data_IF_072883555648
#
_entry.id   IF_072883555648
#
_cell.length_a   1.000
_cell.length_b   1.000
_cell.length_c   1.000
_cell.angle_alpha   90.00
_cell.angle_beta   90.00
_cell.angle_gamma   90.00
#
_symmetry.space_group_name_H-M   'P 1'
#
loop_
_entity.id
_entity.type
_entity.pdbx_description
1 polymer ?
#
# COMPACT_ATOMS: atom_id res chain seq x y z
N UNK A 1 78.03 -19.39 39.78
CA UNK A 1 76.48 -19.83 39.77
C UNK A 1 76.09 -18.45 40.45
N UNK A 2 75.57 -17.65 39.89
CA UNK A 2 75.10 -16.73 40.34
C UNK A 2 73.21 -17.15 40.90
N UNK A 3 73.11 -16.67 42.33
CA UNK A 3 72.72 -16.86 43.17
C UNK A 3 71.18 -15.67 43.09
N UNK A 4 70.01 -16.09 42.51
CA UNK A 4 68.36 -16.10 42.06
C UNK A 4 68.05 -15.03 43.73
N UNK A 5 67.89 -13.79 43.65
CA UNK A 5 67.18 -13.61 44.78
C UNK A 5 65.65 -13.46 44.32
N UNK A 6 65.36 -14.66 44.76
CA UNK A 6 63.78 -14.83 45.34
C UNK A 6 63.48 -13.40 45.81
N UNK A 7 62.98 -12.53 45.38
CA UNK A 7 62.15 -11.47 46.36
C UNK A 7 60.60 -11.50 46.88
N UNK A 8 60.54 -12.65 47.79
CA UNK A 8 58.84 -12.53 48.22
C UNK A 8 58.48 -11.28 48.68
N UNK A 9 57.75 -11.02 48.01
CA UNK A 9 56.67 -10.03 48.40
C UNK A 9 55.78 -10.24 49.00
N UNK A 10 56.29 -9.85 50.14
CA UNK A 10 55.27 -10.32 51.55
C UNK A 10 54.46 -8.77 51.56
N UNK A 11 53.21 -9.68 50.71
CA UNK A 11 52.12 -8.52 50.55
C UNK A 11 51.17 -9.07 52.28
N UNK A 12 50.81 -7.29 52.43
CA UNK A 12 50.11 -7.04 54.06
C UNK A 12 48.78 -7.33 54.00
N UNK A 13 48.14 -7.71 54.74
CA UNK A 13 46.81 -8.11 54.58
C UNK A 13 45.99 -7.22 54.22
N UNK A 14 45.98 -5.81 54.55
CA UNK A 14 45.39 -4.72 53.63
C UNK A 14 45.67 -4.25 52.54
N UNK A 15 46.89 -4.60 52.11
CA UNK A 15 47.46 -4.65 50.25
C UNK A 15 46.21 -5.96 49.53
N UNK A 16 46.57 -7.26 50.29
CA UNK A 16 45.79 -8.00 49.48
C UNK A 16 43.90 -7.55 49.15
N UNK A 17 43.56 -6.67 50.71
CA UNK A 17 42.21 -6.56 50.62
C UNK A 17 41.75 -5.43 49.81
N UNK A 18 43.00 -4.35 49.25
CA UNK A 18 42.83 -3.43 48.43
C UNK A 18 42.61 -4.15 46.89
N UNK A 19 44.11 -4.94 46.44
CA UNK A 19 43.64 -6.00 45.35
C UNK A 19 42.51 -6.73 45.06
N UNK A 20 41.51 -6.85 45.67
CA UNK A 20 40.57 -7.64 45.77
C UNK A 20 39.41 -6.97 45.34
N UNK A 21 38.72 -5.42 46.25
CA UNK A 21 38.15 -4.74 45.94
C UNK A 21 38.33 -4.25 44.31
N UNK A 22 39.37 -3.87 43.89
CA UNK A 22 40.13 -3.49 42.45
C UNK A 22 39.37 -4.58 41.41
N UNK A 23 39.90 -5.92 41.87
CA UNK A 23 39.73 -6.87 40.97
C UNK A 23 37.82 -7.00 40.79
N UNK A 24 37.76 -6.92 41.60
CA UNK A 24 36.04 -7.37 42.00
C UNK A 24 35.37 -6.17 40.87
N UNK A 25 35.97 -4.70 41.54
CA UNK A 25 35.39 -3.81 40.04
C UNK A 25 36.10 -3.73 38.39
N UNK A 26 36.97 -4.34 38.31
CA UNK A 26 37.26 -4.84 37.09
C UNK A 26 36.45 -5.67 36.78
N UNK A 27 35.88 -6.95 37.44
CA UNK A 27 34.93 -7.61 36.88
C UNK A 27 33.98 -7.33 36.40
N UNK A 28 33.51 -6.30 37.56
CA UNK A 28 32.31 -5.91 36.75
C UNK A 28 32.27 -4.53 35.46
N UNK A 29 32.96 -4.21 35.52
CA UNK A 29 33.40 -3.45 34.18
C UNK A 29 33.36 -4.30 32.99
N UNK A 30 34.33 -5.34 33.36
CA UNK A 30 34.56 -6.34 31.86
C UNK A 30 32.70 -7.03 31.69
N UNK A 31 32.31 -7.29 32.85
CA UNK A 31 30.73 -7.99 32.33
C UNK A 31 29.92 -6.97 31.72
N UNK A 32 30.21 -5.41 32.40
CA UNK A 32 29.11 -4.39 31.81
C UNK A 32 29.53 -4.68 30.32
N UNK A 33 30.68 -4.38 30.06
CA UNK A 33 31.47 -4.13 28.57
C UNK A 33 30.72 -5.31 27.49
N UNK A 34 31.47 -6.65 28.13
CA UNK A 34 30.75 -7.68 27.77
C UNK A 34 29.00 -8.00 27.27
N UNK A 35 28.10 -7.57 28.34
CA UNK A 35 27.01 -7.54 28.00
C UNK A 35 26.59 -6.66 26.90
N UNK A 36 26.80 -4.85 27.17
CA UNK A 36 27.24 -4.39 26.10
C UNK A 36 27.49 -4.87 24.21
N UNK A 37 28.34 -5.54 24.12
CA UNK A 37 28.52 -5.86 23.22
C UNK A 37 27.74 -7.12 22.61
N UNK A 38 27.31 -7.99 23.69
CA UNK A 38 26.25 -9.16 23.13
C UNK A 38 24.81 -8.70 22.81
N UNK A 39 24.48 -7.61 23.20
CA UNK A 39 23.10 -6.67 23.08
C UNK A 39 23.57 -6.04 21.40
N UNK A 40 24.25 -5.20 21.51
CA UNK A 40 24.54 -5.00 20.13
C UNK A 40 24.68 -5.74 19.05
N UNK A 41 25.36 -6.38 19.15
CA UNK A 41 25.53 -7.69 18.10
C UNK A 41 24.29 -8.55 17.90
N UNK A 42 23.27 -8.45 18.99
CA UNK A 42 22.00 -9.37 18.83
C UNK A 42 21.28 -8.34 18.16
N UNK A 43 21.00 -7.17 18.39
CA UNK A 43 20.31 -6.07 17.88
C UNK A 43 20.96 -5.20 16.47
N UNK A 44 22.11 -5.53 15.57
CA UNK A 44 22.94 -5.83 14.34
C UNK A 44 22.23 -6.92 14.26
N UNK A 45 21.97 -8.18 14.13
CA UNK A 45 21.44 -9.44 13.69
C UNK A 45 19.71 -9.20 13.70
N UNK A 46 19.67 -9.06 14.95
CA UNK A 46 17.54 -8.43 14.12
C UNK A 46 17.21 -7.88 13.23
N UNK A 47 17.69 -6.54 13.14
CA UNK A 47 17.99 -5.87 12.14
C UNK A 47 18.39 -5.72 10.54
N UNK A 48 19.51 -6.78 10.77
CA UNK A 48 19.91 -7.36 9.38
C UNK A 48 19.18 -8.17 8.73
N UNK A 49 18.73 -9.37 9.74
CA UNK A 49 17.29 -10.12 9.14
C UNK A 49 15.91 -9.53 8.93
N UNK A 50 15.35 -8.55 9.82
CA UNK A 50 14.75 -7.34 9.09
C UNK A 50 14.51 -6.97 7.79
N UNK A 51 15.70 -6.13 7.13
CA UNK A 51 16.11 -5.69 6.46
C UNK A 51 15.93 -7.09 4.71
N UNK A 52 16.64 -7.81 5.18
CA UNK A 52 15.90 -9.18 4.13
C UNK A 52 14.84 -9.60 3.83
N UNK A 53 13.81 -9.21 5.13
CA UNK A 53 12.63 -9.95 4.98
C UNK A 53 12.00 -8.93 3.86
N UNK A 54 12.13 -7.63 4.44
CA UNK A 54 11.68 -6.32 3.81
C UNK A 54 12.02 -6.13 2.17
N UNK A 55 13.22 -6.52 1.61
CA UNK A 55 13.69 -6.63 0.65
C UNK A 55 12.96 -7.81 -0.53
N UNK A 56 13.02 -8.83 0.22
CA UNK A 56 12.30 -10.16 -0.64
C UNK A 56 10.76 -10.00 -0.59
N UNK A 57 10.58 -9.19 0.18
CA UNK A 57 8.70 -8.63 0.08
C UNK A 57 8.76 -7.63 -1.17
N UNK A 58 9.79 -6.40 -0.84
CA UNK A 58 9.78 -6.01 -2.06
C UNK A 58 9.77 -6.38 -3.49
N UNK A 59 10.79 -7.08 -3.63
CA UNK A 59 11.23 -7.68 -4.90
C UNK A 59 9.74 -8.50 -5.18
N UNK A 60 8.83 -9.37 -4.45
CA UNK A 60 7.97 -9.81 -4.57
C UNK A 60 6.91 -9.11 -5.25
N UNK A 61 6.87 -7.81 -4.39
CA UNK A 61 5.48 -6.86 -5.10
C UNK A 61 6.52 -5.84 -6.05
N UNK A 62 7.48 -5.79 -6.35
CA UNK A 62 7.59 -5.33 -7.73
C UNK A 62 7.36 -6.41 -9.03
N UNK A 63 7.95 -8.01 -8.58
CA UNK A 63 7.40 -8.55 -10.20
C UNK A 63 5.97 -8.96 -10.18
N UNK A 64 4.89 -8.73 -8.81
CA UNK A 64 3.66 -8.58 -9.36
C UNK A 64 3.15 -7.25 -10.07
N UNK A 65 3.53 -6.72 -9.86
CA UNK A 65 3.53 -4.64 -10.60
C UNK A 65 3.96 -5.03 -12.11
N UNK A 66 5.03 -5.27 -11.90
CA UNK A 66 5.80 -5.27 -13.84
C UNK A 66 4.49 -6.36 -14.51
N UNK A 67 4.39 -7.89 -13.53
CA UNK A 67 3.52 -8.34 -14.23
C UNK A 67 1.68 -7.41 -14.72
N UNK A 68 1.28 -7.25 -14.01
CA UNK A 68 0.41 -6.33 -14.31
C UNK A 68 0.20 -5.09 -15.47
N UNK A 69 1.48 -4.46 -15.06
CA UNK A 69 1.92 -3.36 -15.96
C UNK A 69 2.34 -4.15 -17.54
N UNK A 70 2.22 -5.14 -17.76
CA UNK A 70 2.74 -5.56 -19.08
C UNK A 70 1.44 -6.24 -19.78
N UNK A 71 0.21 -6.91 -18.82
CA UNK A 71 -1.29 -6.88 -19.05
C UNK A 71 -1.78 -6.17 -19.55
N UNK A 72 -1.54 -4.59 -18.66
CA UNK A 72 -2.09 -3.53 -19.12
C UNK A 72 -1.70 -3.03 -20.10
N UNK A 73 -0.14 -3.09 -20.92
CA UNK A 73 0.33 -2.63 -21.82
C UNK A 73 0.15 -3.08 -22.99
N UNK A 74 -0.41 -4.80 -22.79
CA UNK A 74 -0.63 -5.58 -24.35
C UNK A 74 -2.46 -5.45 -24.34
N UNK A 75 -3.04 -5.09 -23.40
CA UNK A 75 -4.37 -4.39 -23.77
C UNK A 75 -4.14 -3.56 -24.00
N UNK A 76 -3.80 -2.27 -24.08
CA UNK A 76 -3.84 -1.32 -24.76
C UNK A 76 -3.53 -1.38 -26.09
N UNK A 77 -2.37 -2.04 -26.76
CA UNK A 77 -1.95 -2.51 -27.93
C UNK A 77 -3.18 -3.07 -28.27
N UNK A 78 -4.04 -4.32 -28.47
CA UNK A 78 -5.15 -4.79 -28.51
C UNK A 78 -6.12 -3.66 -28.75
N UNK A 79 -6.39 -2.46 -28.05
CA UNK A 79 -7.35 -1.43 -28.04
C UNK A 79 -7.29 -0.68 -29.89
N UNK A 80 -5.87 -0.30 -29.34
CA UNK A 80 -5.32 0.57 -30.90
C UNK A 80 -5.29 -0.64 -32.39
N UNK A 81 -5.24 -1.35 -31.98
CA UNK A 81 -4.95 -2.21 -33.01
C UNK A 81 -6.97 -2.50 -33.83
N UNK A 82 -7.96 -2.13 -32.85
CA UNK A 82 -9.18 -2.26 -33.16
C UNK A 82 -9.65 -0.40 -33.72
N UNK A 83 -9.29 0.15 -33.40
CA UNK A 83 -9.26 1.86 -33.70
C UNK A 83 -9.13 1.84 -35.24
N UNK A 84 -7.61 1.63 -35.32
CA UNK A 84 -7.26 1.26 -36.61
C UNK A 84 -7.99 0.75 -37.64
N UNK A 85 -8.35 -0.70 -37.64
CA UNK A 85 -9.47 -1.22 -38.13
C UNK A 85 -10.85 -0.49 -38.46
N UNK A 86 -11.19 0.42 -37.52
CA UNK A 86 -12.43 0.92 -37.51
C UNK A 86 -12.54 2.23 -38.30
N UNK A 87 -11.67 2.76 -38.34
CA UNK A 87 -11.04 3.76 -39.13
C UNK A 87 -10.95 3.49 -40.71
N UNK A 88 -10.21 2.28 -40.58
CA UNK A 88 -10.07 1.93 -41.97
C UNK A 88 -11.68 1.54 -42.72
N UNK A 89 -12.45 1.17 -41.90
CA UNK A 89 -13.57 0.69 -42.10
C UNK A 89 -14.56 1.84 -42.94
N UNK A 90 -14.66 2.87 -41.63
CA UNK A 90 -15.18 4.28 -41.79
C UNK A 90 -14.64 4.91 -43.06
N UNK A 91 -13.57 5.06 -43.57
CA UNK A 91 -12.92 5.40 -44.70
C UNK A 91 -13.48 4.61 -45.88
N UNK A 92 -13.49 3.33 -45.72
CA UNK A 92 -13.80 2.66 -46.98
C UNK A 92 -15.29 2.53 -47.59
N UNK A 93 -17.08 2.97 -45.98
CA UNK A 93 -17.61 3.41 -46.46
C UNK A 93 -17.90 4.84 -46.53
N UNK A 94 -17.25 5.86 -46.05
CA UNK A 94 -17.22 6.80 -46.49
C UNK A 94 -17.34 7.17 -48.30
N UNK A 95 -15.48 6.82 -48.68
CA UNK A 95 -15.36 6.58 -50.06
C UNK A 95 -16.25 5.79 -51.07
N UNK A 96 -16.94 4.84 -50.68
CA UNK A 96 -18.36 4.36 -50.94
C UNK A 96 -19.52 5.39 -51.29
N UNK A 97 -19.96 5.64 -50.29
CA UNK A 97 -20.89 6.88 -50.67
C UNK A 97 -20.78 8.08 -51.46
N UNK A 98 -19.43 8.69 -51.09
CA UNK A 98 -19.10 9.64 -52.05
C UNK A 98 -19.24 9.35 -53.55
N UNK A 99 -18.84 8.11 -53.79
CA UNK A 99 -18.98 6.98 -55.13
C UNK A 99 -20.33 7.31 -55.50
N UNK A 100 -21.35 6.79 -55.00
CA UNK A 100 -22.85 6.83 -54.89
C UNK A 100 -23.74 8.23 -55.20
N UNK A 101 -22.73 9.28 -54.34
CA UNK A 101 -23.23 10.66 -54.86
C UNK A 101 -22.99 10.65 -56.14
N UNK A 102 -21.73 11.14 -56.58
CA UNK A 102 -21.31 11.08 -57.26
C UNK A 102 -21.99 10.79 -58.90
N UNK A 103 -22.28 9.42 -58.67
CA UNK A 103 -23.32 8.51 -59.74
C UNK A 103 -24.59 9.06 -59.80
N UNK A 104 -24.66 9.79 -58.91
CA UNK A 104 -26.41 10.39 -58.71
C UNK A 104 -26.58 11.25 -59.20
N UNK A 105 -25.61 12.65 -58.80
CA UNK A 105 -25.02 13.78 -59.85
C UNK A 105 -25.29 13.66 -61.18
N UNK A 106 -24.42 12.81 -61.72
CA UNK A 106 -24.33 12.72 -63.06
C UNK A 106 -25.84 12.06 -63.98
N UNK A 107 -26.23 11.93 -63.20
CA UNK A 107 -28.19 11.33 -63.93
C UNK A 107 -29.18 12.34 -63.65
N UNK A 108 -28.47 13.43 -62.37
CA UNK A 108 -29.75 14.53 -62.80
C UNK A 108 -28.59 15.72 -63.13
N UNK A 109 -28.87 16.12 -64.27
CA UNK A 109 -27.88 17.37 -64.40
C UNK A 109 -28.47 18.47 -63.76
N UNK A 110 -27.80 19.06 -63.02
CA UNK A 110 -28.30 20.51 -61.89
C UNK A 110 -28.59 21.33 -63.46
N UNK A 111 -29.86 21.66 -63.05
CA UNK A 111 -30.53 23.23 -63.65
C UNK A 111 -29.86 24.33 -63.36
N UNK A 112 -29.04 24.66 -63.92
CA UNK A 112 -28.45 25.53 -63.75
C UNK A 112 -29.54 26.99 -63.16
N UNK A 113 -30.25 27.14 -61.99
CA UNK A 113 -30.91 27.64 -61.59
C UNK A 113 -30.54 29.64 -62.27
N UNK A 114 -30.82 29.63 -63.71
CA UNK A 114 -30.15 31.12 -64.14
C UNK A 114 -30.60 32.15 -63.48
N UNK A 115 -29.51 33.21 -63.30
CA UNK A 115 -29.07 34.42 -62.53
C UNK A 115 -30.25 35.02 -62.76
N UNK A 116 -31.30 34.42 -61.21
CA UNK A 116 -32.21 35.78 -60.51
C UNK A 116 -31.63 36.64 -60.18
N UNK A 117 -31.70 37.87 -60.56
CA UNK A 117 -31.46 39.01 -60.15
C UNK A 117 -32.71 39.22 -59.29
N UNK A 118 -32.62 39.58 -57.86
CA UNK A 118 -33.15 39.40 -56.71
C UNK A 118 -33.10 41.14 -56.66
N UNK A 119 -34.09 41.86 -56.03
CA UNK A 119 -34.38 43.08 -56.05
C UNK A 119 -33.60 43.39 -54.52
N UNK A 120 -31.94 44.28 -54.55
CA UNK A 120 -31.55 45.11 -53.60
C UNK A 120 -32.80 45.84 -52.42
N UNK A 121 -32.52 45.74 -51.53
CA UNK A 121 -32.85 47.03 -50.34
C UNK A 121 -34.26 46.49 -49.53
N UNK A 122 -33.90 45.38 -48.74
CA UNK A 122 -34.24 45.31 -47.35
C UNK A 122 -33.65 45.55 -45.96
N UNK A 123 -32.87 46.80 -45.48
CA UNK A 123 -32.05 47.42 -44.75
C UNK A 123 -33.17 46.74 -43.56
N UNK A 124 -32.03 45.58 -42.52
CA UNK A 124 -32.68 44.56 -41.28
C UNK A 124 -32.10 45.98 -40.30
N UNK A 125 -33.21 46.48 -39.38
CA UNK A 125 -33.02 47.26 -38.17
C UNK A 125 -31.98 46.49 -37.12
N UNK A 126 -31.47 47.04 -36.89
CA UNK A 126 -29.91 46.10 -36.16
C UNK A 126 -30.90 46.65 -34.46
N UNK A 127 -31.72 45.91 -34.19
CA UNK A 127 -31.97 45.96 -32.78
C UNK A 127 -30.62 45.07 -32.38
N UNK A 128 -29.93 45.87 -31.48
CA UNK A 128 -29.09 44.74 -30.55
C UNK A 128 -29.58 44.35 -29.31
N UNK A 129 -29.48 43.04 -29.93
CA UNK A 129 -29.78 41.86 -29.14
C UNK A 129 -28.39 41.63 -28.11
N UNK A 130 -28.76 42.11 -26.75
CA UNK A 130 -27.36 41.49 -25.57
C UNK A 130 -27.19 39.66 -25.97
N UNK A 131 -26.18 39.60 -26.70
CA UNK A 131 -25.37 38.07 -26.92
C UNK A 131 -24.74 37.84 -26.08
N UNK A 132 -24.81 37.64 -24.72
CA UNK A 132 -24.00 37.11 -23.27
C UNK A 132 -24.51 36.28 -22.83
N UNK A 133 -25.40 35.62 -23.46
CA UNK A 133 -25.56 33.98 -23.10
C UNK A 133 -24.38 33.21 -23.43
N UNK A 134 -23.77 32.66 -23.16
CA UNK A 134 -22.59 31.89 -23.31
C UNK A 134 -23.56 30.33 -23.59
N UNK A 135 -23.82 30.14 -24.63
CA UNK A 135 -24.15 28.70 -25.06
C UNK A 135 -23.28 27.79 -24.56
N UNK A 136 -22.95 27.27 -23.24
CA UNK A 136 -22.61 26.29 -23.13
C UNK A 136 -22.85 25.53 -24.13
N UNK A 137 -22.17 24.54 -24.65
CA UNK A 137 -22.45 23.13 -25.49
C UNK A 137 -21.85 22.36 -24.62
N UNK A 138 -22.81 21.43 -23.96
CA UNK A 138 -22.56 20.54 -23.06
C UNK A 138 -22.43 19.20 -24.33
N UNK A 139 -21.57 18.54 -24.77
CA UNK A 139 -21.21 17.33 -25.25
C UNK A 139 -21.77 16.11 -24.72
N UNK A 140 -22.84 15.50 -24.72
CA UNK A 140 -23.34 14.57 -24.05
C UNK A 140 -22.44 13.36 -23.74
N UNK A 141 -20.83 13.17 -24.30
CA UNK A 141 -20.30 11.74 -24.08
C UNK A 141 -18.83 11.98 -23.40
N UNK A 142 -19.06 13.74 -23.11
CA UNK A 142 -17.59 13.82 -21.84
C UNK A 142 -17.74 13.24 -20.80
N UNK A 143 -18.04 11.70 -20.06
CA UNK A 143 -17.85 11.47 -18.85
C UNK A 143 -16.62 11.68 -18.35
N UNK A 144 -16.59 12.79 -16.88
CA UNK A 144 -15.89 12.93 -15.95
C UNK A 144 -17.06 12.76 -14.81
N UNK A 145 -16.69 11.94 -13.66
CA UNK A 145 -17.62 11.14 -12.88
C UNK A 145 -17.11 12.47 -11.41
N UNK A 146 -17.84 13.63 -11.69
CA UNK A 146 -17.93 14.83 -10.89
C UNK A 146 -19.09 14.00 -10.30
N UNK A 147 -18.98 13.44 -8.90
CA UNK A 147 -20.31 12.82 -7.61
C UNK A 147 -20.73 14.46 -7.34
N UNK A 148 -21.56 14.72 -8.04
CA UNK A 148 -22.83 15.66 -7.53
C UNK A 148 -23.90 14.59 -6.53
N UNK A 149 -23.48 15.10 -5.29
CA UNK A 149 -24.38 14.75 -4.16
C UNK A 149 -25.62 15.56 -4.79
N UNK A 150 -26.81 15.09 -5.27
CA UNK A 150 -27.99 15.14 -5.34
C UNK A 150 -29.14 15.87 -4.34
N UNK A 151 -28.88 16.21 -3.97
CA UNK A 151 -29.81 16.85 -2.61
C UNK A 151 -31.01 16.44 -2.84
N UNK A 152 -31.88 15.58 -1.83
CA UNK A 152 -33.08 15.11 -2.44
C UNK A 152 -34.09 15.90 -2.28
N UNK A 153 -34.39 16.25 -2.82
CA UNK A 153 -35.57 17.53 -3.09
C UNK A 153 -36.01 17.71 -4.57
N UNK A 154 -35.31 17.27 -5.91
CA UNK A 154 -35.90 16.84 -7.02
C UNK A 154 -36.38 15.81 -7.53
N UNK A 155 -36.72 14.89 -6.48
CA UNK A 155 -37.82 13.62 -6.66
C UNK A 155 -39.04 13.42 -7.08
N UNK A 156 -39.45 14.67 -6.90
CA UNK A 156 -41.22 15.03 -7.23
C UNK A 156 -41.00 16.45 -8.38
N UNK A 157 -40.42 16.29 -9.24
CA UNK A 157 -40.59 16.45 -10.45
C UNK A 157 -41.44 16.10 -11.71
N UNK A 158 -42.69 16.27 -11.55
CA UNK A 158 -43.89 15.96 -12.27
C UNK A 158 -43.63 15.39 -14.36
N UNK A 159 -42.24 15.49 -14.18
CA UNK A 159 -42.09 14.92 -15.82
C UNK A 159 -41.10 13.72 -16.20
N UNK A 160 -40.95 13.12 -15.03
CA UNK A 160 -40.75 11.97 -14.97
C UNK A 160 -41.34 10.88 -14.57
N UNK A 161 -41.99 11.01 -14.29
CA UNK A 161 -43.26 9.24 -14.10
C UNK A 161 -44.41 9.60 -15.27
N UNK A 162 -43.59 9.45 -16.61
CA UNK A 162 -44.86 8.55 -17.63
C UNK A 162 -44.28 8.22 -18.81
N UNK A 163 -43.75 7.33 -19.22
CA UNK A 163 -43.50 6.27 -20.38
C UNK A 163 -44.41 5.14 -20.21
N UNK A 164 -45.38 4.94 -20.56
CA UNK A 164 -46.33 3.61 -20.65
C UNK A 164 -46.36 3.27 -22.16
N UNK A 165 -45.37 2.50 -22.71
CA UNK A 165 -45.86 1.57 -24.14
C UNK A 165 -44.58 1.36 -25.01
N UNK A 166 -45.04 0.66 -25.73
CA UNK A 166 -46.19 -0.52 -25.81
C UNK A 166 -45.49 -2.02 -25.39
N UNK A 167 -46.38 -2.38 -24.59
CA UNK A 167 -46.26 -3.97 -25.10
C UNK A 167 -46.01 -4.57 -26.42
N UNK A 168 -44.53 -4.99 -26.38
CA UNK A 168 -44.23 -6.26 -27.37
C UNK A 168 -44.26 -7.59 -26.34
N UNK A 169 -45.14 -8.33 -27.04
CA UNK A 169 -44.57 -9.65 -26.62
C UNK A 169 -43.62 -10.65 -27.53
N UNK A 170 -42.34 -11.19 -26.63
CA UNK A 170 -41.56 -11.58 -27.06
C UNK A 170 -41.75 -13.10 -26.67
N UNK A 171 -42.24 -14.40 -26.92
CA UNK A 171 -42.81 -15.75 -26.64
C UNK A 171 -41.46 -16.37 -25.85
N UNK A 172 -41.85 -16.96 -24.76
CA UNK A 172 -41.04 -17.95 -23.48
C UNK A 172 -41.79 -19.27 -24.15
N UNK A 173 -40.62 -20.20 -24.89
CA UNK A 173 -40.54 -21.87 -25.34
C UNK A 173 -39.71 -22.35 -25.70
N UNK A 174 -38.68 -22.55 -25.43
CA UNK A 174 -38.12 -23.84 -24.59
C UNK A 174 -37.53 -24.80 -26.06
N UNK A 175 -36.74 -25.38 -25.74
CA UNK A 175 -36.10 -26.83 -25.76
C UNK A 175 -34.75 -27.51 -25.43
N UNK A 176 -35.06 -28.14 -24.24
CA UNK A 176 -33.64 -28.76 -23.98
C UNK A 176 -32.44 -28.67 -25.40
N UNK A 177 -31.39 -28.82 -24.88
CA UNK A 177 -29.91 -29.76 -24.57
C UNK A 177 -28.56 -29.75 -24.66
N UNK A 178 -28.24 -30.35 -23.02
CA UNK A 178 -27.05 -30.51 -23.09
C UNK A 178 -25.89 -29.54 -22.50
N UNK A 179 -25.54 -29.92 -21.06
CA UNK A 179 -24.38 -30.15 -20.70
C UNK A 179 -23.15 -28.85 -20.52
N UNK A 180 -23.41 -28.10 -19.72
CA UNK A 180 -21.65 -28.17 -18.82
C UNK A 180 -21.82 -27.36 -17.59
N UNK A 181 -22.05 -28.64 -16.35
CA UNK A 181 -21.54 -27.81 -15.64
C UNK A 181 -20.42 -27.50 -15.22
N UNK A 182 -20.45 -26.12 -14.86
CA UNK A 182 -19.29 -25.59 -14.07
C UNK A 182 -19.97 -24.41 -13.55
N UNK A 183 -19.75 -24.11 -11.76
CA UNK A 183 -20.72 -22.96 -11.40
C UNK A 183 -20.44 -21.53 -11.93
N UNK A 184 -20.99 -20.78 -11.58
CA UNK A 184 -21.14 -19.26 -11.40
C UNK A 184 -21.18 -18.96 -10.19
N UNK A 185 -19.78 -18.50 -9.41
CA UNK A 185 -19.37 -18.00 -8.11
C UNK A 185 -19.29 -17.05 -8.45
N UNK A 186 -20.84 -16.20 -8.56
CA UNK A 186 -20.72 -14.84 -8.50
C UNK A 186 -20.59 -14.42 -7.23
N UNK A 187 -19.16 -14.23 -6.62
CA UNK A 187 -18.83 -13.38 -5.57
C UNK A 187 -18.92 -11.95 -6.04
N UNK A 188 -19.65 -11.14 -5.55
CA UNK A 188 -20.04 -9.32 -5.18
C UNK A 188 -18.29 -9.50 -4.74
N UNK A 189 -16.98 -9.27 -4.92
CA UNK A 189 -16.11 -8.70 -4.58
C UNK A 189 -16.81 -7.03 -4.66
N UNK A 190 -17.17 -6.77 -3.41
CA UNK A 190 -16.78 -5.93 -3.17
C UNK A 190 -15.61 -5.30 -2.87
N UNK A 191 -14.88 -4.69 -3.35
CA UNK A 191 -13.82 -3.89 -3.33
C UNK A 191 -13.54 -3.60 -2.13
N UNK A 192 -13.32 -4.63 -1.74
CA UNK A 192 -12.54 -4.16 0.16
C UNK A 192 -11.23 -3.29 -0.20
N UNK A 193 -11.80 -1.79 -0.32
CA UNK A 193 -10.66 -1.10 -0.35
C UNK A 193 -9.54 -1.58 0.94
N UNK A 194 -8.73 -1.97 0.96
CA UNK A 194 -8.13 -2.54 1.87
C UNK A 194 -6.87 -1.55 1.38
N UNK A 195 -7.83 -0.43 2.49
CA UNK A 195 -6.56 0.93 2.85
C UNK A 195 -5.38 -0.11 3.46
N UNK A 196 -4.77 -0.66 3.18
CA UNK A 196 -3.24 -1.17 4.16
C UNK A 196 -2.65 0.42 3.81
N UNK A 197 -2.71 1.04 4.88
CA UNK A 197 -2.42 2.25 5.62
C UNK A 197 -0.31 1.68 5.54
N UNK A 198 -0.58 2.48 4.13
CA UNK A 198 1.43 2.36 3.94
C UNK A 198 2.21 2.79 4.60
N UNK A 199 2.59 2.40 6.13
CA UNK A 199 3.17 2.92 7.15
C UNK A 199 4.31 3.71 6.28
N UNK A 200 3.79 5.28 6.62
CA UNK A 200 4.97 5.98 6.41
C UNK A 200 6.36 5.47 6.70
N UNK A 201 7.52 6.03 6.40
CA UNK A 201 9.16 6.27 6.83
C UNK A 201 8.99 6.76 8.82
N UNK A 202 8.20 7.88 8.58
CA UNK A 202 8.03 8.18 10.11
C UNK A 202 7.78 6.91 10.93
N UNK A 203 6.34 6.69 11.08
CA UNK A 203 5.82 5.62 11.50
C UNK A 203 6.34 4.08 11.77
N UNK A 204 7.32 3.50 10.62
CA UNK A 204 8.09 2.91 10.87
C UNK A 204 9.34 3.23 12.30
N UNK A 205 9.83 4.62 12.36
CA UNK A 205 11.09 4.64 13.06
C UNK A 205 10.49 5.18 14.57
N UNK A 206 9.30 5.37 14.80
CA UNK A 206 8.13 5.57 16.09
C UNK A 206 7.78 4.00 16.28
N UNK A 207 7.72 3.11 15.50
CA UNK A 207 7.62 1.78 15.68
C UNK A 207 8.77 0.94 16.68
N UNK A 208 10.16 1.59 15.55
CA UNK A 208 11.46 0.75 16.11
C UNK A 208 11.73 1.63 17.86
N UNK A 209 11.60 2.96 17.84
CA UNK A 209 11.75 3.75 19.21
C UNK A 209 11.03 2.93 20.47
N UNK A 210 9.65 2.48 19.85
CA UNK A 210 8.56 1.95 20.85
C UNK A 210 9.03 0.51 21.22
N UNK A 211 9.94 -0.22 20.53
CA UNK A 211 10.19 -1.78 20.83
C UNK A 211 11.11 -1.70 21.43
N UNK A 212 12.59 -0.56 21.38
CA UNK A 212 13.50 -0.38 21.99
C UNK A 212 13.06 -0.14 23.30
N UNK A 213 12.35 0.92 23.87
CA UNK A 213 11.85 1.33 24.98
C UNK A 213 11.06 -0.02 26.04
N UNK A 214 10.58 -0.74 25.37
CA UNK A 214 10.08 -1.78 25.85
C UNK A 214 11.11 -2.82 25.96
N UNK A 215 12.07 -3.02 25.25
CA UNK A 215 13.32 -3.83 25.47
C UNK A 215 14.08 -3.42 26.92
N UNK A 216 14.51 -1.93 26.56
CA UNK A 216 14.90 -1.41 28.04
C UNK A 216 14.13 -1.54 29.28
N UNK A 217 12.69 -1.19 29.23
CA UNK A 217 11.76 -1.31 30.42
C UNK A 217 11.86 -2.81 30.91
N UNK A 218 11.99 -3.70 30.12
CA UNK A 218 11.91 -5.30 30.43
C UNK A 218 13.47 -5.41 31.22
N UNK A 219 14.35 -4.83 30.59
CA UNK A 219 15.83 -5.83 30.81
C UNK A 219 16.14 -4.17 32.19
N UNK A 220 15.46 -3.63 32.19
CA UNK A 220 15.61 -2.71 33.89
C UNK A 220 15.28 -3.52 34.61
N UNK A 221 13.99 -4.00 34.55
CA UNK A 221 13.14 -4.47 35.67
C UNK A 221 13.66 -6.42 35.89
N UNK A 222 14.36 -6.49 35.00
CA UNK A 222 15.21 -8.10 34.93
C UNK A 222 16.66 -7.69 35.56
N UNK A 223 17.08 -6.29 35.91
CA UNK A 223 18.28 -5.90 35.85
C UNK A 223 17.81 -6.02 38.17
N UNK A 224 17.03 -5.06 37.74
CA UNK A 224 16.48 -4.63 39.36
C UNK A 224 16.40 -5.42 40.24
N UNK A 225 15.51 -7.08 39.63
CA UNK A 225 14.98 -8.23 39.96
C UNK A 225 16.31 -9.06 40.33
N UNK A 226 17.66 -8.21 39.97
CA UNK A 226 18.75 -9.37 40.08
C UNK A 226 19.48 -9.15 41.41
N UNK A 227 19.22 -7.29 41.33
CA UNK A 227 20.04 -6.50 41.93
C UNK A 227 19.20 -6.85 43.47
N UNK A 228 18.34 -6.50 43.58
CA UNK A 228 16.97 -6.56 44.72
C UNK A 228 17.45 -8.34 45.49
N UNK A 229 18.28 -9.29 44.58
CA UNK A 229 18.13 -10.65 44.96
C UNK A 229 19.88 -10.89 46.00
N UNK A 230 19.06 -10.95 47.40
CA UNK A 230 20.60 -11.21 48.14
C UNK A 230 21.93 -12.01 47.44
N UNK A 231 23.20 -11.55 47.23
CA UNK A 231 24.00 -12.60 46.57
C UNK A 231 23.72 -13.92 46.87
N UNK A 232 23.82 -14.85 46.07
CA UNK A 232 23.78 -16.22 46.74
C UNK A 232 24.94 -17.24 46.62
N UNK A 233 24.81 -17.36 47.92
CA UNK A 233 26.03 -17.10 48.89
C UNK A 233 25.95 -16.48 50.01
N UNK A 234 26.01 -16.75 51.37
CA UNK A 234 25.83 -17.72 52.26
C UNK A 234 24.68 -18.16 53.05
N UNK A 235 24.72 -19.40 52.79
CA UNK A 235 23.53 -20.13 53.60
C UNK A 235 24.51 -21.03 54.39
N UNK A 236 24.33 -19.99 55.62
CA UNK A 236 25.31 -20.74 56.80
C UNK A 236 24.65 -22.00 57.44
N UNK A 237 25.26 -23.32 56.83
CA UNK A 237 24.99 -24.60 57.50
C UNK A 237 25.17 -24.60 58.78
N UNK A 238 23.97 -23.88 59.56
CA UNK A 238 25.06 -24.04 61.14
C UNK A 238 23.70 -25.85 61.26
N UNK A 239 24.43 -27.37 61.08
CA UNK A 239 24.26 -27.96 61.49
C UNK A 239 24.40 -28.27 62.63
N UNK A 240 23.70 -28.34 63.38
CA UNK A 240 23.30 -28.51 64.78
C UNK A 240 23.92 -30.19 65.08
N UNK A 241 25.46 -29.74 65.41
CA UNK A 241 26.42 -31.01 65.85
C UNK A 241 26.94 -31.00 67.41
N UNK A 242 26.28 -31.33 67.82
CA UNK A 242 26.30 -31.93 69.68
C UNK A 242 27.85 -32.40 69.85
N UNK A 243 28.50 -32.05 70.50
CA UNK A 243 29.28 -32.43 70.63
C UNK A 243 29.76 -32.11 72.38
N UNK A 244 28.92 -32.97 72.90
CA UNK A 244 29.02 -33.65 74.50
C UNK A 244 30.58 -33.85 74.66
N UNK A 245 31.37 -32.71 75.77
CA UNK A 245 32.77 -33.35 76.25
C UNK A 245 32.14 -32.72 77.70
N UNK A 246 32.35 -34.33 78.25
CA UNK A 246 32.43 -33.97 79.97
C UNK A 246 33.56 -34.00 80.62
N UNK A 247 33.40 -33.62 81.55
CA UNK A 247 34.13 -32.94 82.73
C UNK A 247 35.57 -32.96 82.65
N UNK A 248 36.30 -32.20 83.72
CA UNK A 248 36.69 -32.75 85.07
C UNK A 248 37.74 -31.59 85.71
N UNK A 249 37.62 -31.60 87.04
CA UNK A 249 38.09 -30.62 87.96
C UNK A 249 37.34 -28.92 87.92
#
# INVERSE_FOLDING_TARGET
MDKGKNIQMELTGEELQRKIEQITLEIQEANEKWLRVDMTTAIYKVATMTLDEDVASQMKRKKDIEMETEDLREKIRLHERKDDHSEEKNKAFHSNMIDKLRKMGEKYPVYEQGDKSGPNNAHPEATEENDDEEIIYKHPFLGTLKLICVDQKLADHPYFTRSKGPTDFFPSQSSDKGKAVMGDVNEDVSLIDVVVAQRTIADQNEFILQLMMQQIAEMRVEMQRRHDLPPPGFAANVADGGIQSTSLC
#
